data_IF_024164396135
#
_entry.id   IF_024164396135
#
_cell.length_a   1.000
_cell.length_b   1.000
_cell.length_c   1.000
_cell.angle_alpha   90.00
_cell.angle_beta   90.00
_cell.angle_gamma   90.00
#
_symmetry.space_group_name_H-M   'P 1'
#
loop_
_entity.id
_entity.type
_entity.pdbx_description
1 polymer ?
#
# COMPACT_ATOMS: atom_id res chain seq x y z
N UNK A 1 89.75 46.61 -14.26
CA UNK A 1 89.59 45.19 -14.33
C UNK A 1 87.89 44.81 -13.90
N UNK A 2 87.57 44.85 -15.30
CA UNK A 2 86.03 44.73 -15.13
C UNK A 2 85.67 43.39 -15.83
N UNK A 3 84.68 42.71 -15.03
CA UNK A 3 84.07 41.30 -14.80
C UNK A 3 82.96 41.34 -15.21
N UNK A 4 82.79 40.65 -16.14
CA UNK A 4 81.61 40.42 -17.51
C UNK A 4 80.49 39.58 -16.79
N UNK A 5 79.30 39.31 -16.46
CA UNK A 5 78.69 38.26 -15.66
C UNK A 5 78.10 37.41 -17.37
N UNK A 6 78.12 36.18 -16.69
CA UNK A 6 78.17 35.33 -18.00
C UNK A 6 76.38 34.81 -17.80
N UNK A 7 75.39 35.41 -18.63
CA UNK A 7 74.67 34.82 -18.95
C UNK A 7 73.88 33.74 -19.71
N UNK A 8 73.53 32.74 -18.68
CA UNK A 8 73.08 31.33 -19.45
C UNK A 8 72.21 31.60 -19.59
N UNK A 9 71.63 31.51 -21.08
CA UNK A 9 70.22 30.82 -21.44
C UNK A 9 69.71 29.95 -21.59
N UNK A 10 68.68 29.18 -20.28
CA UNK A 10 68.43 27.79 -20.43
C UNK A 10 66.97 28.32 -21.34
N UNK A 11 67.18 27.10 -22.51
CA UNK A 11 66.10 27.00 -23.59
C UNK A 11 65.50 25.40 -23.14
N UNK A 12 64.18 26.17 -22.47
CA UNK A 12 63.03 25.22 -22.21
C UNK A 12 62.54 24.78 -23.82
N UNK A 13 62.92 23.34 -24.12
CA UNK A 13 62.22 23.10 -25.26
C UNK A 13 60.67 22.05 -24.62
N UNK A 14 59.67 22.57 -24.48
CA UNK A 14 58.48 22.28 -24.66
C UNK A 14 58.29 21.38 -25.11
N UNK A 15 58.44 20.06 -24.97
CA UNK A 15 57.50 18.98 -25.92
C UNK A 15 56.30 18.74 -25.43
N UNK A 16 55.81 19.76 -26.46
CA UNK A 16 53.85 18.92 -26.65
C UNK A 16 53.72 17.81 -26.83
N UNK A 17 53.24 17.36 -25.69
CA UNK A 17 52.48 15.68 -25.76
C UNK A 17 51.05 16.05 -27.01
N UNK A 18 51.42 15.59 -27.85
CA UNK A 18 50.56 15.93 -28.97
C UNK A 18 49.27 14.50 -28.36
N UNK A 19 47.62 14.63 -28.29
CA UNK A 19 46.68 13.75 -27.98
C UNK A 19 46.74 13.32 -28.59
N UNK A 20 47.22 11.88 -28.73
CA UNK A 20 46.59 10.52 -29.41
C UNK A 20 45.50 10.85 -30.31
N UNK A 21 44.91 10.36 -31.48
CA UNK A 21 43.42 10.69 -32.32
C UNK A 21 42.80 10.03 -30.75
N UNK A 22 41.71 9.88 -31.09
CA UNK A 22 40.51 9.70 -30.06
C UNK A 22 40.40 7.87 -30.26
N UNK A 23 40.25 6.77 -29.97
CA UNK A 23 39.92 5.73 -30.07
C UNK A 23 38.58 5.73 -30.41
N UNK A 24 38.19 4.31 -31.52
CA UNK A 24 37.05 4.12 -31.79
C UNK A 24 36.01 3.90 -31.04
N UNK A 25 34.58 5.16 -31.02
CA UNK A 25 33.65 5.02 -30.26
C UNK A 25 33.27 3.67 -30.31
N UNK A 26 33.11 3.22 -28.87
CA UNK A 26 33.01 1.80 -28.74
C UNK A 26 31.31 1.42 -29.03
N UNK A 27 31.18 0.43 -29.52
CA UNK A 27 29.94 -0.10 -30.14
C UNK A 27 28.70 0.39 -29.22
N UNK A 28 27.57 0.81 -29.72
CA UNK A 28 26.53 1.59 -29.25
C UNK A 28 26.22 -0.02 -28.33
N UNK A 29 25.37 0.27 -27.45
CA UNK A 29 25.10 -0.93 -26.69
C UNK A 29 23.67 -1.45 -27.41
N UNK A 30 23.29 -2.88 -27.58
CA UNK A 30 22.25 -2.91 -27.90
C UNK A 30 20.96 -2.45 -27.34
N UNK A 31 19.72 -1.84 -27.51
CA UNK A 31 18.75 -1.39 -27.04
C UNK A 31 18.23 -2.10 -26.19
N UNK A 32 18.25 -2.24 -24.89
CA UNK A 32 17.23 -3.14 -23.99
C UNK A 32 16.33 -3.75 -24.53
N UNK A 33 15.99 -4.83 -24.46
CA UNK A 33 14.71 -5.85 -24.99
C UNK A 33 13.75 -6.02 -23.95
N UNK A 34 13.86 -5.39 -22.48
CA UNK A 34 13.01 -5.05 -21.87
C UNK A 34 11.60 -4.71 -22.25
N UNK A 35 10.42 -4.93 -21.87
CA UNK A 35 9.35 -4.87 -21.89
C UNK A 35 9.41 -3.41 -21.07
N UNK A 36 8.59 -2.72 -21.69
CA UNK A 36 8.26 -0.88 -20.31
C UNK A 36 7.85 -1.46 -19.35
N UNK A 37 7.80 -0.85 -18.40
CA UNK A 37 7.20 -1.00 -17.01
C UNK A 37 6.57 0.51 -16.42
N UNK A 38 4.91 0.64 -16.33
CA UNK A 38 4.84 1.58 -16.02
C UNK A 38 4.14 1.42 -14.78
N UNK A 39 3.88 2.54 -14.12
CA UNK A 39 3.05 2.62 -12.26
C UNK A 39 2.21 3.78 -12.44
N UNK A 40 1.16 3.40 -11.68
CA UNK A 40 0.22 4.10 -11.26
C UNK A 40 -0.24 4.46 -10.04
N UNK A 41 -0.82 5.57 -9.34
CA UNK A 41 -1.53 5.83 -8.45
C UNK A 41 -2.86 5.83 -8.41
N UNK A 42 -3.46 4.70 -7.39
CA UNK A 42 -4.68 5.28 -7.04
C UNK A 42 -5.07 5.98 -5.76
N UNK A 43 -5.61 6.83 -5.87
CA UNK A 43 -6.19 8.22 -4.49
C UNK A 43 -7.38 8.72 -4.82
N UNK A 44 -8.35 8.33 -4.32
CA UNK A 44 -9.85 9.19 -4.80
C UNK A 44 -9.22 10.77 -4.63
N UNK A 45 -10.26 10.91 -5.80
CA UNK A 45 -10.28 12.74 -5.95
C UNK A 45 -9.10 12.87 -6.70
N UNK A 46 -7.50 12.08 -7.06
CA UNK A 46 -6.37 12.77 -7.25
C UNK A 46 -5.45 12.15 -8.01
N UNK A 47 -5.63 10.85 -7.96
CA UNK A 47 -4.98 9.79 -8.88
C UNK A 47 -6.10 8.50 -9.21
N UNK A 48 -5.55 8.35 -10.39
CA UNK A 48 -4.20 8.87 -11.56
C UNK A 48 -5.19 9.59 -12.30
N UNK A 49 -6.81 10.11 -11.84
CA UNK A 49 -6.90 12.02 -12.16
C UNK A 49 -7.80 12.16 -11.18
N UNK A 50 -8.39 13.57 -11.17
CA UNK A 50 -9.38 13.85 -10.36
C UNK A 50 -10.94 13.17 -10.28
N UNK A 51 -11.09 12.55 -11.11
CA UNK A 51 -12.17 11.77 -11.54
C UNK A 51 -12.62 10.39 -10.97
N UNK A 52 -11.30 10.18 -10.35
CA UNK A 52 -10.91 8.47 -9.75
C UNK A 52 -11.89 8.45 -8.35
N UNK A 53 -12.59 7.95 -8.28
CA UNK A 53 -13.62 7.68 -7.12
C UNK A 53 -13.83 6.33 -6.37
N UNK A 54 -13.00 4.66 -7.16
CA UNK A 54 -12.30 3.52 -6.79
C UNK A 54 -12.03 3.29 -5.91
N UNK A 55 -11.63 4.21 -4.73
CA UNK A 55 -11.23 3.60 -3.76
C UNK A 55 -12.19 3.64 -2.31
N UNK A 56 -12.40 2.36 -1.83
CA UNK A 56 -13.49 2.29 -0.65
C UNK A 56 -13.01 1.63 0.27
N UNK A 57 -12.57 2.52 1.24
CA UNK A 57 -11.88 2.42 2.43
C UNK A 57 -13.60 2.38 3.75
N UNK A 58 -13.41 1.08 4.79
CA UNK A 58 -14.28 0.73 5.68
C UNK A 58 -13.74 0.35 7.06
N UNK A 59 -14.77 -0.25 7.93
CA UNK A 59 -13.88 -0.76 8.76
C UNK A 59 -14.73 -1.73 9.54
N UNK A 60 -14.78 -2.69 10.45
CA UNK A 60 -15.81 -3.01 10.94
C UNK A 60 -15.28 -3.52 12.49
N UNK A 61 -16.76 -3.06 13.71
CA UNK A 61 -16.34 -2.79 14.68
C UNK A 61 -17.14 -3.89 15.40
N UNK A 62 -16.17 -4.79 16.27
CA UNK A 62 -16.58 -6.06 17.03
C UNK A 62 -17.68 -5.37 18.15
N UNK A 63 -17.43 -4.62 18.55
CA UNK A 63 -17.94 -3.57 20.10
C UNK A 63 -19.28 -3.47 19.74
N UNK A 64 -19.83 -2.97 18.89
CA UNK A 64 -21.04 -3.06 17.81
C UNK A 64 -21.72 -4.04 16.57
N UNK A 65 -21.41 -5.01 17.04
CA UNK A 65 -21.21 -5.85 15.56
C UNK A 65 -22.68 -6.18 14.41
N UNK A 66 -23.45 -5.07 15.27
CA UNK A 66 -24.33 -4.91 13.84
C UNK A 66 -24.96 -3.44 13.53
N UNK A 67 -24.06 -2.62 14.01
CA UNK A 67 -24.29 -1.54 13.04
C UNK A 67 -22.72 -0.79 12.55
N UNK A 68 -23.29 -0.15 11.30
CA UNK A 68 -22.34 -0.22 10.38
C UNK A 68 -21.25 0.99 11.24
N UNK A 69 -19.81 1.06 11.47
CA UNK A 69 -19.12 2.08 11.84
C UNK A 69 -19.27 3.02 11.07
N UNK A 70 -18.79 4.47 11.97
CA UNK A 70 -19.00 5.86 11.44
C UNK A 70 -17.88 6.31 10.08
N UNK A 71 -18.19 6.81 9.28
CA UNK A 71 -17.14 7.46 8.26
C UNK A 71 -15.90 8.44 9.06
N UNK A 72 -14.87 8.32 8.02
CA UNK A 72 -14.02 9.61 8.57
C UNK A 72 -12.31 8.87 8.94
N UNK A 73 -12.92 7.62 9.47
CA UNK A 73 -11.36 6.66 9.63
C UNK A 73 -11.45 5.39 9.12
N UNK A 74 -10.49 4.70 9.41
CA UNK A 74 -10.15 3.22 9.19
C UNK A 74 -9.77 2.73 10.81
N UNK A 75 -10.61 2.11 11.10
CA UNK A 75 -10.15 1.51 12.56
C UNK A 75 -9.50 0.27 12.66
N UNK A 76 -8.33 -0.26 13.12
CA UNK A 76 -7.96 -1.50 13.63
C UNK A 76 -7.42 -1.66 14.98
N UNK A 77 -7.97 -2.22 15.35
CA UNK A 77 -8.76 -2.34 17.18
C UNK A 77 -7.92 -3.76 17.65
N UNK A 78 -6.80 -3.85 18.64
CA UNK A 78 -6.74 -4.87 19.36
C UNK A 78 -7.41 -4.87 20.78
N UNK A 79 -7.78 -6.47 21.21
CA UNK A 79 -8.07 -6.05 22.73
C UNK A 79 -8.36 -7.32 23.40
N UNK A 80 -8.37 -7.58 24.48
CA UNK A 80 -8.25 -8.79 25.18
C UNK A 80 -9.88 -10.01 25.22
N UNK A 81 -10.49 -9.16 24.61
CA UNK A 81 -12.48 -8.94 24.06
C UNK A 81 -12.32 -8.89 22.73
N UNK A 82 -13.11 -10.09 22.58
CA UNK A 82 -14.01 -10.03 20.78
C UNK A 82 -14.34 -8.41 20.38
N UNK A 83 -14.95 -7.96 21.66
CA UNK A 83 -15.76 -6.64 21.65
C UNK A 83 -14.97 -5.50 21.88
N UNK A 84 -13.50 -5.65 21.74
CA UNK A 84 -12.65 -4.60 21.22
C UNK A 84 -11.61 -4.76 20.59
N UNK A 85 -12.13 -5.51 19.18
CA UNK A 85 -11.71 -5.69 17.85
C UNK A 85 -11.88 -4.64 16.70
N UNK A 86 -11.23 -4.16 16.14
CA UNK A 86 -11.40 -3.63 14.97
C UNK A 86 -10.70 -4.14 13.62
N UNK A 87 -11.49 -4.22 12.61
CA UNK A 87 -10.67 -4.70 11.39
C UNK A 87 -11.19 -3.91 10.12
N UNK A 88 -9.71 -3.23 9.70
CA UNK A 88 -9.88 -2.40 8.69
C UNK A 88 -10.50 -3.22 6.89
N UNK A 89 -10.75 -2.60 6.26
CA UNK A 89 -11.17 -3.36 5.02
C UNK A 89 -11.22 -1.59 3.81
N UNK A 90 -10.12 -2.06 2.73
CA UNK A 90 -10.05 -1.40 2.22
C UNK A 90 -10.13 -2.18 0.39
N UNK A 91 -10.57 -1.31 -0.43
CA UNK A 91 -10.32 -1.95 -2.48
C UNK A 91 -10.49 -1.11 -2.90
N UNK A 92 -9.73 -0.99 -4.41
CA UNK A 92 -9.41 -0.35 -5.18
C UNK A 92 -9.95 -0.70 -6.61
N UNK A 93 -10.70 0.15 -7.40
CA UNK A 93 -10.62 -0.07 -9.06
C UNK A 93 -9.69 0.14 -9.68
N UNK A 94 -9.11 -1.14 -9.81
CA UNK A 94 -7.67 -1.06 -10.96
C UNK A 94 -8.08 -0.64 -12.36
N UNK A 95 -9.40 -1.41 -12.39
CA UNK A 95 -9.96 -1.40 -14.11
C UNK A 95 -9.75 -0.05 -14.56
N UNK A 96 -10.24 1.39 -13.73
CA UNK A 96 -10.39 2.33 -14.19
C UNK A 96 -8.83 3.02 -14.83
N UNK A 97 -7.61 2.85 -14.36
CA UNK A 97 -7.02 2.60 -15.16
C UNK A 97 -5.35 2.14 -15.58
N UNK A 98 -5.82 0.61 -15.56
CA UNK A 98 -4.56 -0.10 -15.85
C UNK A 98 -5.81 -1.15 -16.74
N UNK A 99 -4.88 -1.38 -17.74
CA UNK A 99 -5.25 -1.80 -18.81
C UNK A 99 -5.77 -3.54 -19.02
N UNK A 100 -6.86 -3.94 -19.05
CA UNK A 100 -7.39 -5.86 -19.23
C UNK A 100 -5.88 -6.37 -19.35
N UNK A 101 -5.38 -5.97 -20.64
CA UNK A 101 -4.29 -7.06 -21.19
C UNK A 101 -2.81 -6.67 -20.19
N UNK A 102 -3.08 -5.84 -19.31
CA UNK A 102 -2.16 -5.38 -18.83
C UNK A 102 -1.26 -6.68 -17.70
N UNK A 103 0.27 -7.10 -17.27
CA UNK A 103 0.36 -7.88 -16.22
C UNK A 103 0.83 -7.06 -15.06
N UNK A 104 0.38 -7.22 -14.12
CA UNK A 104 0.76 -6.61 -12.49
C UNK A 104 1.81 -7.01 -12.27
N UNK A 105 3.17 -5.74 -11.94
CA UNK A 105 4.40 -6.56 -11.39
C UNK A 105 4.87 -6.41 -10.53
N UNK A 106 4.02 -5.38 -9.46
CA UNK A 106 3.61 -5.46 -8.15
C UNK A 106 2.63 -4.69 -7.70
N UNK A 107 2.37 -4.47 -6.74
CA UNK A 107 1.43 -3.52 -6.19
C UNK A 107 1.01 -3.34 -4.42
N UNK A 108 1.32 -2.07 -3.86
CA UNK A 108 1.86 -1.65 -2.82
C UNK A 108 0.21 -0.63 -2.07
N UNK A 109 -0.35 -1.36 -0.78
CA UNK A 109 -1.30 -0.45 -0.09
C UNK A 109 -0.93 0.65 0.70
N UNK A 110 -0.65 1.87 0.86
CA UNK A 110 -0.28 2.43 1.90
C UNK A 110 -1.50 3.53 2.33
N UNK A 111 -1.21 3.20 3.86
CA UNK A 111 -2.09 4.13 4.41
C UNK A 111 -1.43 4.86 5.67
N UNK A 112 -1.95 6.37 5.90
CA UNK A 112 -1.45 7.17 7.23
C UNK A 112 -2.09 7.37 8.11
N UNK A 113 -1.57 7.26 9.37
CA UNK A 113 -2.27 6.78 10.38
C UNK A 113 -2.72 8.39 10.48
N UNK A 114 -3.94 8.60 11.56
CA UNK A 114 -4.67 10.05 12.34
C UNK A 114 -3.88 10.10 13.43
N UNK A 115 -3.78 11.22 14.02
CA UNK A 115 -3.00 11.45 15.23
C UNK A 115 -4.09 11.14 16.25
N UNK A 116 -5.53 10.97 15.99
CA UNK A 116 -5.83 9.97 17.30
C UNK A 116 -5.78 8.74 17.69
N UNK A 117 -4.86 7.89 16.89
CA UNK A 117 -4.27 6.85 17.19
C UNK A 117 -4.31 6.49 18.82
N UNK A 118 -4.02 5.70 19.27
CA UNK A 118 -4.18 5.42 20.67
C UNK A 118 -3.77 4.28 20.97
N UNK A 119 -2.25 3.55 20.91
CA UNK A 119 -2.05 2.28 21.17
C UNK A 119 -1.10 2.56 22.84
N UNK A 120 -1.48 0.98 23.84
CA UNK A 120 -1.00 1.07 24.73
C UNK A 120 0.62 0.92 23.83
N UNK A 121 1.66 1.41 25.79
CA UNK A 121 2.84 0.84 25.43
C UNK A 121 3.39 -0.40 24.92
N UNK A 122 4.00 -0.29 23.88
CA UNK A 122 4.52 -1.66 23.39
C UNK A 122 4.59 -1.60 21.59
N UNK A 123 4.98 -3.18 21.05
CA UNK A 123 5.31 -3.33 19.69
C UNK A 123 3.48 -3.84 19.42
N UNK A 124 3.37 -3.37 18.27
CA UNK A 124 2.24 -3.93 17.29
C UNK A 124 2.69 -4.28 16.18
N UNK A 125 2.01 -5.70 15.45
CA UNK A 125 2.01 -6.19 13.85
C UNK A 125 0.65 -5.42 13.44
N UNK A 126 0.65 -5.10 12.32
CA UNK A 126 -0.71 -5.12 11.94
C UNK A 126 -0.53 -5.82 9.78
N UNK A 127 -1.26 -6.76 10.19
CA UNK A 127 -1.03 -8.03 8.72
C UNK A 127 -2.35 -7.40 8.02
N UNK A 128 -1.75 -7.48 6.74
CA UNK A 128 -3.08 -7.47 5.63
C UNK A 128 -3.18 -8.68 5.13
N UNK A 129 -4.61 -9.19 4.65
CA UNK A 129 -5.33 -10.24 4.10
C UNK A 129 -6.45 -9.99 3.15
N UNK A 130 -6.14 -11.69 2.07
CA UNK A 130 -7.34 -11.15 1.36
C UNK A 130 -8.72 -11.64 1.69
N UNK A 131 -9.73 -10.61 1.61
CA UNK A 131 -11.05 -11.34 1.59
C UNK A 131 -11.39 -11.79 0.70
N UNK A 132 -12.09 -13.29 1.20
CA UNK A 132 -11.96 -14.01 0.62
C UNK A 132 -14.06 -14.20 -0.28
N UNK A 133 -14.22 -14.31 -1.69
CA UNK A 133 -15.59 -14.13 -2.24
C UNK A 133 -16.86 -14.67 -1.40
N UNK A 134 -17.70 -13.95 -0.69
CA UNK A 134 -18.85 -14.39 -0.28
C UNK A 134 -19.67 -15.67 -1.38
N UNK A 135 -20.23 -16.34 -0.54
CA UNK A 135 -21.13 -17.55 -0.91
C UNK A 135 -21.68 -16.83 -2.32
N UNK A 136 -21.86 -17.70 -3.40
CA UNK A 136 -22.31 -17.50 -4.66
C UNK A 136 -23.71 -16.85 -4.66
N UNK A 137 -24.12 -15.31 -5.61
CA UNK A 137 -25.19 -14.38 -5.36
C UNK A 137 -24.96 -13.25 -4.42
N UNK A 138 -24.18 -13.21 -3.08
CA UNK A 138 -24.04 -12.45 -2.96
C UNK A 138 -22.72 -11.13 -3.29
N UNK A 139 -23.10 -10.05 -3.07
CA UNK A 139 -22.23 -8.96 -3.15
C UNK A 139 -21.29 -8.35 -2.82
N UNK A 140 -20.01 -7.79 -3.11
CA UNK A 140 -18.74 -7.23 -1.99
C UNK A 140 -19.60 -6.26 -1.01
N UNK A 141 -19.11 -6.53 0.22
CA UNK A 141 -19.71 -5.65 0.97
C UNK A 141 -18.96 -3.76 0.73
N UNK A 142 -19.78 -3.20 1.32
CA UNK A 142 -19.87 -1.51 1.38
C UNK A 142 -20.15 -1.31 2.45
N UNK A 143 -19.98 0.66 2.74
CA UNK A 143 -20.34 1.22 4.00
C UNK A 143 -21.44 0.69 4.65
N UNK A 144 -22.13 0.09 4.97
CA UNK A 144 -23.24 -0.51 5.84
C UNK A 144 -22.88 -1.84 6.11
N UNK A 145 -21.83 -2.26 5.88
CA UNK A 145 -21.11 -3.53 6.37
C UNK A 145 -21.23 -3.78 7.43
N UNK A 146 -21.02 -4.61 8.42
CA UNK A 146 -21.24 -4.85 10.23
C UNK A 146 -20.20 -6.02 9.85
N UNK A 147 -19.55 -6.02 11.52
CA UNK A 147 -19.08 -7.02 11.76
C UNK A 147 -19.95 -8.45 11.74
N UNK A 148 -20.97 -8.46 11.90
CA UNK A 148 -21.84 -10.13 11.34
C UNK A 148 -22.40 -10.07 9.96
N UNK A 149 -22.64 -8.63 9.27
CA UNK A 149 -23.34 -8.86 7.88
C UNK A 149 -22.49 -7.86 6.68
N UNK A 150 -22.18 -8.69 5.61
CA UNK A 150 -21.46 -8.39 4.90
C UNK A 150 -22.42 -7.19 3.80
N UNK A 151 -23.64 -8.06 3.94
CA UNK A 151 -24.73 -6.64 2.84
C UNK A 151 -26.14 -7.38 3.18
N UNK A 152 -26.60 -6.62 3.47
CA UNK A 152 -28.12 -7.44 4.50
C UNK A 152 -28.99 -7.59 3.40
N UNK A 153 -29.67 -8.95 3.37
CA UNK A 153 -29.31 -9.88 4.71
C UNK A 153 -28.80 -10.27 4.79
N UNK A 154 -27.39 -10.91 4.29
CA UNK A 154 -26.19 -11.63 4.37
C UNK A 154 -25.31 -11.75 5.11
N UNK A 155 -24.95 -12.46 6.43
CA UNK A 155 -23.99 -12.39 7.34
C UNK A 155 -22.62 -12.84 6.20
N UNK A 156 -21.91 -12.83 6.92
CA UNK A 156 -20.07 -13.17 6.03
C UNK A 156 -19.99 -14.22 5.66
N UNK A 157 -20.24 -15.16 6.22
CA UNK A 157 -20.04 -16.83 6.29
C UNK A 157 -21.48 -17.09 5.79
N UNK A 158 -21.89 -16.34 4.74
CA UNK A 158 -23.57 -16.25 4.08
C UNK A 158 -24.89 -16.98 4.58
N UNK A 159 -24.51 -17.47 5.89
CA UNK A 159 -25.41 -17.09 7.53
C UNK A 159 -26.84 -15.71 6.70
N UNK A 160 -27.99 -15.76 7.87
CA UNK A 160 -28.78 -14.36 8.15
C UNK A 160 -27.62 -13.52 8.62
N UNK A 161 -26.25 -13.82 9.62
CA UNK A 161 -25.95 -12.72 10.42
C UNK A 161 -24.96 -14.08 11.40
N UNK A 162 -23.42 -13.77 10.44
CA UNK A 162 -22.09 -14.70 10.99
C UNK A 162 -21.32 -13.27 11.16
N UNK A 163 -20.71 -13.21 12.13
CA UNK A 163 -19.40 -12.50 12.52
C UNK A 163 -18.12 -12.78 11.16
N UNK A 164 -17.50 -11.96 10.94
CA UNK A 164 -16.52 -11.91 10.40
C UNK A 164 -15.33 -13.16 10.62
N UNK A 165 -15.04 -14.07 10.33
CA UNK A 165 -13.97 -14.79 10.77
C UNK A 165 -12.77 -15.37 9.47
N UNK A 166 -11.52 -15.56 9.93
CA UNK A 166 -10.45 -16.02 9.70
C UNK A 166 -10.79 -17.45 8.54
N UNK A 167 -9.72 -17.75 7.42
CA UNK A 167 -9.96 -18.55 7.14
C UNK A 167 -11.61 -19.12 6.67
N UNK A 168 -12.44 -18.67 6.78
CA UNK A 168 -13.79 -18.08 5.95
C UNK A 168 -14.10 -17.51 5.29
N UNK A 169 -13.92 -15.95 5.79
CA UNK A 169 -14.16 -14.95 5.05
C UNK A 169 -12.70 -13.84 4.86
N UNK A 170 -11.88 -14.12 5.18
CA UNK A 170 -10.73 -14.04 4.59
C UNK A 170 -9.90 -15.00 5.12
N UNK A 171 -8.87 -14.64 3.92
CA UNK A 171 -7.34 -15.82 4.42
C UNK A 171 -7.02 -15.68 5.35
N UNK A 172 -6.17 -16.47 6.17
CA UNK A 172 -5.61 -16.61 7.42
C UNK A 172 -4.26 -16.39 7.40
N UNK A 173 -4.06 -16.86 6.00
CA UNK A 173 -2.09 -16.63 5.28
C UNK A 173 -2.46 -14.87 5.24
N UNK A 174 -1.16 -14.54 6.12
CA UNK A 174 -0.93 -13.29 5.69
C UNK A 174 -0.12 -13.19 4.20
N UNK A 175 -0.70 -12.02 3.99
CA UNK A 175 0.27 -11.32 2.63
C UNK A 175 1.03 -10.89 2.88
N UNK A 176 1.10 -9.73 3.77
CA UNK A 176 2.41 -9.12 4.60
C UNK A 176 2.23 -8.32 6.04
N UNK A 177 3.25 -7.67 6.30
CA UNK A 177 2.67 -7.39 7.93
C UNK A 177 3.70 -5.91 8.24
N UNK A 178 3.72 -4.93 8.93
CA UNK A 178 4.21 -3.86 9.08
C UNK A 178 4.29 -3.77 10.85
N UNK A 179 5.40 -3.82 11.65
CA UNK A 179 5.68 -3.72 12.53
C UNK A 179 5.65 -2.41 12.89
N UNK A 180 5.47 -1.66 14.00
CA UNK A 180 5.20 -0.54 14.63
C UNK A 180 5.14 -0.69 16.45
N UNK A 181 6.25 0.67 16.99
CA UNK A 181 5.88 1.07 18.42
C UNK A 181 4.61 1.91 18.71
N UNK A 182 4.28 1.85 19.73
CA UNK A 182 3.32 2.99 19.99
C UNK A 182 4.17 4.17 19.89
N UNK A 183 5.34 4.31 20.16
CA UNK A 183 5.78 5.52 20.11
C UNK A 183 6.17 6.18 19.42
N UNK A 184 5.93 5.43 17.96
CA UNK A 184 6.63 5.80 16.54
C UNK A 184 5.06 6.59 16.03
N UNK A 185 3.76 6.12 16.26
CA UNK A 185 2.46 6.53 15.67
C UNK A 185 1.65 7.08 16.55
N UNK A 186 1.85 7.09 17.72
CA UNK A 186 1.08 7.69 18.95
C UNK A 186 1.01 9.26 18.27
N UNK A 187 0.13 10.20 18.03
CA UNK A 187 0.09 11.37 18.02
C UNK A 187 0.73 11.78 16.81
N UNK A 188 1.10 11.13 16.01
CA UNK A 188 2.22 11.37 14.82
C UNK A 188 1.59 10.59 13.70
N UNK A 189 1.29 11.27 12.13
CA UNK A 189 0.95 10.82 11.13
C UNK A 189 2.18 10.03 10.43
N UNK A 190 2.11 9.23 10.22
CA UNK A 190 2.75 7.87 9.79
C UNK A 190 2.26 7.14 8.52
N UNK A 191 3.21 7.37 7.64
CA UNK A 191 2.34 6.39 6.34
C UNK A 191 3.33 4.85 6.54
N UNK A 192 2.08 3.81 6.95
CA UNK A 192 2.11 2.29 6.84
C UNK A 192 2.64 2.22 5.23
N UNK A 193 2.91 0.57 4.00
CA UNK A 193 2.95 0.48 3.58
C UNK A 193 3.17 -1.21 3.82
N UNK A 194 2.19 -1.62 2.52
CA UNK A 194 1.70 -3.65 2.49
C UNK A 194 1.94 -3.71 1.46
N UNK A 195 3.08 -4.70 0.96
CA UNK A 195 2.76 -5.72 -0.35
C UNK A 195 2.13 -6.50 -0.84
N UNK A 196 1.37 -6.05 -1.61
CA UNK A 196 -0.09 -6.70 -1.97
C UNK A 196 0.30 -7.35 -3.35
N UNK A 197 0.20 -9.09 -3.24
CA UNK A 197 0.22 -10.24 -3.94
C UNK A 197 -0.27 -9.37 -5.34
N UNK A 198 0.78 -9.56 -6.31
CA UNK A 198 0.22 -9.27 -7.87
C UNK A 198 -0.55 -9.71 -8.29
N UNK A 199 -1.15 -11.36 -8.30
CA UNK A 199 -2.15 -12.23 -8.68
C UNK A 199 -3.18 -11.80 -8.23
N UNK A 200 -3.51 -11.27 -7.22
CA UNK A 200 -4.48 -11.01 -5.91
C UNK A 200 -4.58 -9.34 -7.07
N UNK A 201 -3.76 -8.54 -7.60
CA UNK A 201 -4.09 -7.05 -7.45
C UNK A 201 -4.17 -7.62 -9.01
N UNK A 202 -4.04 -8.50 -9.84
CA UNK A 202 -4.64 -8.89 -11.37
C UNK A 202 -6.07 -8.85 -11.46
N UNK A 203 -6.26 -9.41 -10.23
CA UNK A 203 -8.15 -10.47 -10.23
C UNK A 203 -8.71 -8.59 -10.42
N UNK A 204 -8.31 -7.80 -10.16
CA UNK A 204 -9.21 -6.36 -9.53
C UNK A 204 -9.00 -5.89 -10.97
N UNK A 205 -8.37 -5.73 -11.88
CA UNK A 205 -7.90 -5.04 -13.53
C UNK A 205 -9.17 -5.74 -14.38
N UNK A 206 -9.85 -7.00 -13.74
CA UNK A 206 -11.14 -7.07 -14.61
C UNK A 206 -12.32 -6.72 -13.90
N UNK A 207 -12.84 -5.76 -14.74
CA UNK A 207 -14.55 -5.01 -13.81
C UNK A 207 -15.63 -6.01 -14.02
N UNK A 208 -15.32 -7.45 -14.71
CA UNK A 208 -16.32 -8.48 -14.69
C UNK A 208 -15.72 -9.15 -13.29
N UNK A 209 -15.09 -9.13 -12.48
CA UNK A 209 -14.11 -9.96 -11.27
C UNK A 209 -14.63 -8.80 -10.34
N UNK A 210 -15.37 -9.71 -9.23
CA UNK A 210 -15.68 -8.89 -7.75
C UNK A 210 -14.36 -8.86 -7.35
N UNK A 211 -14.52 -7.69 -7.06
CA UNK A 211 -13.33 -6.61 -6.06
C UNK A 211 -13.62 -7.32 -4.76
N UNK A 212 -12.99 -7.66 -3.83
CA UNK A 212 -13.53 -7.95 -2.00
C UNK A 212 -12.09 -7.33 -1.46
N UNK A 213 -11.12 -6.76 -2.52
CA UNK A 213 -10.74 -6.09 -1.67
C UNK A 213 -9.51 -6.63 -0.25
N UNK A 214 -8.83 -6.28 0.50
CA UNK A 214 -7.81 -5.75 1.53
C UNK A 214 -8.80 -5.98 3.22
N UNK A 215 -8.41 -7.13 3.92
CA UNK A 215 -8.55 -7.01 5.12
C UNK A 215 -7.45 -6.53 6.08
N UNK A 216 -7.52 -5.43 7.01
CA UNK A 216 -6.21 -5.03 7.95
C UNK A 216 -6.36 -5.54 9.05
N UNK A 217 -5.43 -6.28 9.75
CA UNK A 217 -5.86 -6.78 11.20
C UNK A 217 -5.12 -6.78 11.87
N UNK A 218 -5.08 -6.96 13.34
CA UNK A 218 -3.75 -6.89 14.10
C UNK A 218 -3.45 -8.57 14.40
N UNK A 219 -2.03 -8.86 14.34
CA UNK A 219 -1.64 -10.14 14.38
C UNK A 219 -1.09 -10.24 15.40
N UNK A 220 -1.09 -11.68 15.72
CA UNK A 220 -0.66 -12.29 17.05
C UNK A 220 0.84 -11.97 17.72
N UNK A 221 1.67 -11.89 16.97
CA UNK A 221 2.73 -11.09 16.85
C UNK A 221 3.17 -10.24 18.33
N UNK A 222 1.94 -9.24 18.07
CA UNK A 222 1.43 -8.45 18.39
C UNK A 222 2.11 -8.58 20.43
N UNK A 223 3.04 -7.93 21.25
CA UNK A 223 3.33 -8.70 21.98
C UNK A 223 2.05 -8.10 23.29
N UNK A 224 2.41 -8.98 24.77
CA UNK A 224 1.86 -8.34 25.53
C UNK A 224 0.17 -8.50 25.57
N UNK A 225 -0.74 -7.77 26.84
CA UNK A 225 -2.12 -7.48 26.79
C UNK A 225 -2.15 -6.54 26.84
N UNK A 226 -1.77 -5.95 25.24
CA UNK A 226 -1.80 -4.49 24.41
C UNK A 226 -3.18 -4.41 23.99
N UNK A 227 -3.71 -2.89 24.36
CA UNK A 227 -4.86 -2.77 24.40
C UNK A 227 -5.05 -0.97 23.33
N UNK A 228 -5.30 -0.86 22.86
CA UNK A 228 -5.80 0.52 22.17
C UNK A 228 -5.92 0.33 20.34
N UNK A 229 -6.08 1.23 19.70
CA UNK A 229 -6.67 1.18 18.32
C UNK A 229 -5.52 2.45 17.72
N UNK A 230 -5.08 1.50 16.00
CA UNK A 230 -4.45 2.35 15.41
C UNK A 230 -5.54 3.23 14.12
N UNK A 231 -5.87 4.40 14.05
CA UNK A 231 -6.64 4.92 13.30
C UNK A 231 -6.39 5.34 11.83
N UNK A 232 -6.31 5.35 10.56
CA UNK A 232 -5.93 5.50 9.41
C UNK A 232 -6.68 6.81 8.69
N UNK A 233 -6.21 7.85 8.26
CA UNK A 233 -7.81 8.23 7.63
C UNK A 233 -8.37 7.56 6.49
N UNK A 234 -9.24 7.79 6.53
CA UNK A 234 -10.45 7.27 4.89
C UNK A 234 -10.39 8.51 3.82
N UNK A 235 -11.09 8.29 2.87
CA UNK A 235 -11.76 9.16 1.94
C UNK A 235 -11.35 10.97 2.04
N UNK A 236 -11.79 11.14 3.59
CA UNK A 236 -11.63 12.55 3.77
C UNK A 236 -10.68 13.09 4.22
N UNK A 237 -9.47 12.92 4.50
CA UNK A 237 -8.22 13.18 4.83
C UNK A 237 -7.76 14.03 3.40
N UNK A 238 -6.88 14.61 3.57
CA UNK A 238 -6.28 15.55 2.25
C UNK A 238 -5.18 14.68 1.21
N UNK A 239 -4.89 14.99 0.38
CA UNK A 239 -4.37 14.52 -0.90
C UNK A 239 -2.83 13.87 -0.73
N UNK A 240 -2.75 13.54 0.75
CA UNK A 240 -1.05 13.10 1.64
C UNK A 240 -1.60 11.65 2.26
N UNK A 241 -3.12 11.89 2.61
CA UNK A 241 -3.67 11.08 4.11
C UNK A 241 -4.35 9.94 3.86
N UNK A 242 -5.06 10.05 2.51
CA UNK A 242 -6.08 9.39 1.70
C UNK A 242 -5.24 8.16 1.83
N UNK A 243 -6.12 7.08 1.68
CA UNK A 243 -5.88 5.32 1.35
C UNK A 243 -4.82 5.56 -0.29
N UNK A 244 -3.78 5.13 -0.66
CA UNK A 244 -2.94 4.69 -1.72
C UNK A 244 -2.83 3.24 -2.23
N UNK A 245 -2.83 3.32 -3.73
CA UNK A 245 -2.35 1.87 -4.07
C UNK A 245 -1.62 2.26 -5.14
N UNK A 246 0.03 2.07 -5.15
CA UNK A 246 0.22 1.89 -5.94
C UNK A 246 0.49 0.60 -6.36
N UNK A 247 0.24 0.58 -8.29
CA UNK A 247 0.83 -0.42 -8.68
C UNK A 247 1.73 -0.42 -10.07
N UNK A 248 2.48 -1.39 -10.04
CA UNK A 248 3.67 -1.43 -11.30
C UNK A 248 3.00 -2.39 -12.28
N UNK A 249 2.76 -2.16 -13.35
CA UNK A 249 2.81 -3.40 -14.76
C UNK A 249 3.49 -3.07 -15.89
N UNK A 250 3.18 -4.18 -16.88
CA UNK A 250 3.88 -4.05 -18.29
C UNK A 250 2.81 -4.55 -18.99
N UNK A 251 2.78 -3.88 -20.26
CA UNK A 251 2.08 -4.23 -21.68
C UNK A 251 2.73 -4.72 -22.61
N UNK A 252 1.93 -6.39 -22.91
CA UNK A 252 2.66 -7.16 -23.81
C UNK A 252 2.80 -6.42 -25.07
#
# INVERSE_FOLDING_TARGET
MNKLPLFLILIFILVGCEKGPAGPTGAQGQPGTGIPAYSVEFENSIYPDNGYGGCDPHWLDGGNPNNAPGTGQIEVATGTASSNVALGLVRFNLSYAVPVNATITSASLQLTTQTTTNLSSGTYVFGVHQVIPPPAGQVPWNDASTWNVVVAPFGWNGGASSPITAGVDFNSNLMDAVTVTSTQINSNQVLLAWNINPSLAQVWVNPSNNNYGILISPEPETSGTLSGFISFWDNTGNSQQKPKMLVTYTIP
#
